data_IF_754953878294
#
_entry.id   IF_754953878294
#
_cell.length_a   1.000
_cell.length_b   1.000
_cell.length_c   1.000
_cell.angle_alpha   90.00
_cell.angle_beta   90.00
_cell.angle_gamma   90.00
#
_symmetry.space_group_name_H-M   'P 1'
#
loop_
_entity.id
_entity.type
_entity.pdbx_description
1 polymer ?
#
# COMPACT_ATOMS: atom_id res chain seq x y z
N UNK A 1 -9.90 34.42 3.64
CA UNK A 1 -9.52 35.25 3.07
C UNK A 1 -10.09 36.36 2.36
N UNK A 2 -11.55 35.74 2.36
CA UNK A 2 -12.82 37.06 2.38
C UNK A 2 -12.77 38.31 3.19
N UNK A 3 -12.62 38.46 4.59
CA UNK A 3 -12.21 38.94 5.65
C UNK A 3 -11.30 39.65 5.18
N UNK A 4 -9.71 39.67 4.75
CA UNK A 4 -8.63 40.11 4.51
C UNK A 4 -9.19 41.10 3.36
N UNK A 5 -9.73 40.49 2.09
CA UNK A 5 -9.59 41.16 1.22
C UNK A 5 -11.31 42.22 1.34
N UNK A 6 -11.83 42.28 2.34
CA UNK A 6 -13.04 42.83 2.20
C UNK A 6 -12.66 44.87 2.45
N UNK A 7 -11.89 45.41 2.38
CA UNK A 7 -11.67 47.09 2.07
C UNK A 7 -11.70 47.05 0.70
N UNK A 8 -10.15 46.09 -0.12
CA UNK A 8 -10.08 46.56 -1.26
C UNK A 8 -10.95 45.97 -2.23
N UNK A 9 -11.54 44.38 -1.98
CA UNK A 9 -12.39 43.85 -2.90
C UNK A 9 -11.79 43.45 -3.83
N UNK A 10 -10.61 43.32 -4.13
CA UNK A 10 -9.44 42.92 -5.29
C UNK A 10 -9.45 41.52 -4.59
N UNK A 11 -10.01 39.97 -5.34
CA UNK A 11 -9.95 39.23 -4.85
C UNK A 11 -9.55 38.11 -6.20
N UNK A 12 -8.73 37.58 -6.31
CA UNK A 12 -8.19 36.58 -6.81
C UNK A 12 -8.07 35.08 -6.81
N UNK A 13 -8.74 33.99 -6.91
CA UNK A 13 -8.67 33.17 -6.96
C UNK A 13 -8.90 31.87 -7.77
N UNK A 14 -8.24 31.02 -8.07
CA UNK A 14 -8.05 29.76 -8.65
C UNK A 14 -8.17 28.01 -8.22
N UNK A 15 -8.84 27.55 -8.56
CA UNK A 15 -8.69 26.44 -8.14
C UNK A 15 -9.63 25.28 -9.00
N UNK A 16 -9.64 24.41 -8.77
CA UNK A 16 -10.53 23.18 -9.75
C UNK A 16 -11.25 21.88 -8.28
N UNK A 17 -12.41 22.65 -8.38
CA UNK A 17 -13.48 21.55 -7.66
C UNK A 17 -13.53 19.95 -8.05
N UNK A 18 -13.37 19.89 -8.89
CA UNK A 18 -13.28 18.66 -9.59
C UNK A 18 -11.85 17.46 -9.25
N UNK A 19 -11.09 18.40 -9.01
CA UNK A 19 -10.05 18.06 -7.71
C UNK A 19 -9.94 17.80 -6.98
N UNK A 20 -10.77 18.73 -5.94
CA UNK A 20 -10.87 18.02 -4.56
C UNK A 20 -10.95 16.65 -4.22
N UNK A 21 -9.91 16.31 -3.35
CA UNK A 21 -9.89 14.92 -2.88
C UNK A 21 -9.08 14.80 -1.68
N UNK A 22 -9.69 15.64 -0.89
CA UNK A 22 -8.95 15.76 0.66
C UNK A 22 -10.20 16.73 1.40
N UNK A 23 -11.85 16.20 1.08
CA UNK A 23 -12.64 16.78 1.91
C UNK A 23 -12.48 16.14 3.68
N UNK A 24 -11.99 14.64 3.41
CA UNK A 24 -11.38 14.00 5.25
C UNK A 24 -10.71 15.17 5.74
N UNK A 25 -9.79 16.20 5.32
CA UNK A 25 -9.13 16.93 5.66
C UNK A 25 -9.82 18.37 6.16
N UNK A 26 -11.27 18.51 5.94
CA UNK A 26 -11.40 19.43 5.97
C UNK A 26 -11.48 20.62 4.28
N UNK A 27 -11.24 19.60 3.30
CA UNK A 27 -11.77 20.32 2.14
C UNK A 27 -13.18 20.72 1.87
N UNK A 28 -13.52 21.99 1.36
CA UNK A 28 -14.76 22.12 1.51
C UNK A 28 -15.12 22.58 -0.43
N UNK A 29 -15.41 21.56 -1.48
CA UNK A 29 -15.56 22.07 -2.81
C UNK A 29 -16.57 23.10 -2.76
N UNK A 30 -17.74 22.69 -2.48
CA UNK A 30 -18.81 23.74 -2.66
C UNK A 30 -18.29 25.37 -2.13
N UNK A 31 -17.37 25.71 -1.39
CA UNK A 31 -17.29 27.21 -1.47
C UNK A 31 -16.57 27.47 -1.94
N UNK A 32 -15.59 26.76 -3.12
CA UNK A 32 -15.72 27.40 -4.55
C UNK A 32 -16.25 27.10 -5.05
N UNK A 33 -17.65 26.58 -5.54
CA UNK A 33 -18.64 26.37 -6.28
C UNK A 33 -19.53 27.84 -5.92
N UNK A 34 -19.75 28.26 -4.83
CA UNK A 34 -20.95 28.90 -4.61
C UNK A 34 -20.05 30.05 -4.18
N UNK A 35 -19.05 30.44 -4.40
CA UNK A 35 -18.42 31.91 -4.33
C UNK A 35 -18.90 32.80 -5.28
N UNK A 36 -19.40 34.05 -4.96
CA UNK A 36 -20.20 34.88 -5.55
C UNK A 36 -18.50 35.98 -6.21
N UNK A 37 -18.28 35.24 -7.39
CA UNK A 37 -17.38 36.26 -8.04
C UNK A 37 -18.05 37.01 -9.04
N UNK A 38 -17.28 38.56 -9.16
CA UNK A 38 -18.04 39.48 -10.47
C UNK A 38 -16.98 38.50 -11.71
N UNK A 39 -16.51 37.96 -11.94
CA UNK A 39 -16.35 37.55 -13.13
C UNK A 39 -15.29 36.09 -12.99
N UNK A 40 -16.24 34.89 -13.69
CA UNK A 40 -15.69 33.46 -14.02
C UNK A 40 -15.03 33.32 -15.11
N UNK A 41 -13.68 32.96 -15.09
CA UNK A 41 -13.03 32.26 -16.43
C UNK A 41 -12.79 30.75 -15.68
N UNK A 42 -13.52 30.16 -17.21
CA UNK A 42 -13.31 28.82 -17.13
C UNK A 42 -12.12 28.47 -17.84
N UNK A 43 -10.90 27.41 -17.44
CA UNK A 43 -10.10 27.05 -18.25
C UNK A 43 -10.22 25.66 -18.63
N UNK A 44 -10.63 25.10 -19.99
CA UNK A 44 -11.20 24.18 -20.38
C UNK A 44 -10.58 23.58 -21.31
N UNK A 45 -9.37 23.99 -21.75
CA UNK A 45 -8.37 23.71 -22.54
C UNK A 45 -7.27 22.21 -22.01
N UNK A 46 -6.95 21.64 -22.39
CA UNK A 46 -6.24 21.01 -21.75
C UNK A 46 -4.92 20.38 -22.69
N UNK A 47 -3.52 20.67 -21.91
CA UNK A 47 -2.44 20.65 -22.91
C UNK A 47 -1.88 19.03 -22.61
N UNK A 48 -2.08 18.48 -21.69
CA UNK A 48 -1.77 17.30 -21.08
C UNK A 48 -1.60 16.08 -21.96
N UNK A 49 -3.11 15.69 -22.25
CA UNK A 49 -3.91 14.49 -21.85
C UNK A 49 -4.48 14.59 -23.68
N UNK A 50 -4.42 13.14 -23.75
CA UNK A 50 -5.17 13.06 -25.46
C UNK A 50 -6.10 12.85 -25.27
N UNK A 51 -6.89 12.99 -26.55
CA UNK A 51 -8.69 13.20 -26.64
C UNK A 51 -9.51 11.95 -25.69
N UNK A 52 -8.34 10.85 -26.28
CA UNK A 52 -9.16 9.64 -25.43
C UNK A 52 -9.60 9.57 -24.37
N UNK A 53 -8.25 10.14 -23.42
CA UNK A 53 -8.28 9.85 -21.93
C UNK A 53 -9.12 10.73 -21.49
N UNK A 54 -9.24 12.14 -21.85
CA UNK A 54 -9.83 13.15 -21.61
C UNK A 54 -11.57 12.95 -22.03
N UNK A 55 -12.03 12.20 -22.68
CA UNK A 55 -13.52 11.29 -23.22
C UNK A 55 -13.56 11.04 -21.69
N UNK A 56 -13.36 10.11 -21.29
CA UNK A 56 -13.20 8.84 -20.30
C UNK A 56 -13.10 9.98 -18.78
N UNK A 57 -12.28 10.74 -18.84
CA UNK A 57 -12.41 11.85 -17.56
C UNK A 57 -13.48 12.84 -17.55
N UNK A 58 -14.24 13.02 -18.06
CA UNK A 58 -15.30 14.32 -18.72
C UNK A 58 -16.75 13.06 -18.45
N UNK A 59 -16.42 12.28 -18.58
CA UNK A 59 -17.83 10.83 -18.63
C UNK A 59 -17.61 10.53 -17.12
N UNK A 60 -16.75 10.34 -16.46
CA UNK A 60 -16.40 9.79 -15.07
C UNK A 60 -16.89 11.14 -14.25
N UNK A 61 -16.39 12.35 -14.60
CA UNK A 61 -16.83 13.29 -13.36
C UNK A 61 -18.10 14.31 -13.64
N UNK A 62 -18.76 13.80 -14.73
CA UNK A 62 -19.79 14.30 -15.73
C UNK A 62 -21.10 14.08 -14.74
N UNK A 63 -20.97 12.73 -13.47
CA UNK A 63 -21.73 12.56 -12.89
C UNK A 63 -22.06 12.97 -11.26
N UNK A 64 -21.22 13.84 -11.16
CA UNK A 64 -21.35 14.68 -9.88
C UNK A 64 -21.60 15.46 -10.38
N UNK A 65 -22.78 16.04 -9.23
CA UNK A 65 -23.75 17.23 -8.97
C UNK A 65 -23.14 18.46 -8.72
N UNK A 66 -22.03 18.20 -7.44
CA UNK A 66 -21.25 19.81 -6.63
C UNK A 66 -20.31 19.78 -7.78
N UNK A 67 -20.42 20.53 -8.78
CA UNK A 67 -19.47 21.01 -9.54
C UNK A 67 -19.61 21.99 -10.03
N UNK A 68 -18.62 22.82 -11.07
CA UNK A 68 -18.82 23.82 -12.42
C UNK A 68 -18.99 23.29 -13.37
N UNK A 69 -19.51 22.79 -14.18
CA UNK A 69 -19.66 22.26 -15.42
C UNK A 69 -18.46 22.95 -16.77
N UNK A 70 -17.88 22.20 -16.51
CA UNK A 70 -16.76 22.11 -17.90
C UNK A 70 -16.86 20.52 -18.20
N UNK A 71 -16.15 20.75 -19.64
CA UNK A 71 -16.08 19.64 -20.60
C UNK A 71 -14.36 19.98 -20.92
N UNK A 72 -13.21 19.27 -20.33
CA UNK A 72 -11.91 19.39 -20.61
C UNK A 72 -11.91 19.10 -22.61
N UNK A 73 -11.00 19.69 -23.07
CA UNK A 73 -10.77 19.42 -24.48
C UNK A 73 -9.45 19.47 -24.37
N UNK A 74 -8.77 19.26 -26.00
CA UNK A 74 -7.34 18.91 -26.36
C UNK A 74 -7.18 19.66 -27.52
N UNK A 75 -6.63 19.97 -28.28
CA UNK A 75 -5.91 20.45 -29.56
C UNK A 75 -4.46 19.13 -29.85
N UNK A 76 -4.60 18.35 -28.56
CA UNK A 76 -3.25 17.68 -29.24
C UNK A 76 -4.16 16.15 -30.21
N UNK A 77 -3.13 15.32 -31.43
CA UNK A 77 -3.55 14.56 -32.29
C UNK A 77 -3.81 13.46 -30.76
N UNK A 78 -5.48 12.29 -31.35
CA UNK A 78 -5.89 11.63 -31.33
C UNK A 78 -4.47 10.29 -30.88
N UNK A 79 -4.88 9.67 -29.65
CA UNK A 79 -3.81 9.09 -28.76
C UNK A 79 -4.28 7.79 -29.26
N UNK A 80 -4.11 6.55 -28.32
CA UNK A 80 -4.12 5.68 -28.42
C UNK A 80 -5.43 5.12 -27.11
N UNK A 81 -6.72 4.50 -27.54
CA UNK A 81 -7.66 4.22 -26.69
C UNK A 81 -7.10 4.06 -25.54
N UNK A 82 -8.29 3.90 -24.61
CA UNK A 82 -7.70 3.78 -23.08
C UNK A 82 -8.18 2.00 -22.76
N UNK A 83 -6.96 1.44 -22.16
CA UNK A 83 -7.31 -0.23 -22.31
C UNK A 83 -7.34 -0.33 -21.26
N UNK A 84 -8.38 -0.92 -20.70
CA UNK A 84 -9.23 -1.77 -19.57
C UNK A 84 -8.44 -3.22 -19.75
N UNK A 85 -7.91 -3.65 -18.41
CA UNK A 85 -7.74 -4.97 -18.35
C UNK A 85 -8.74 -5.65 -16.98
N UNK A 86 -9.25 -6.86 -16.79
CA UNK A 86 -9.85 -7.57 -15.64
C UNK A 86 -9.20 -9.20 -15.60
N UNK A 87 -8.41 -9.12 -14.99
CA UNK A 87 -7.43 -10.02 -14.24
C UNK A 87 -9.07 -11.36 -12.99
N UNK A 88 -8.61 -12.23 -13.07
CA UNK A 88 -9.40 -13.60 -12.13
C UNK A 88 -8.69 -13.09 -10.90
N UNK A 89 -7.44 -12.77 -10.81
CA UNK A 89 -6.51 -12.59 -9.53
C UNK A 89 -5.52 -11.23 -9.17
N UNK A 90 -5.47 -10.77 -7.93
CA UNK A 90 -4.61 -9.53 -7.63
C UNK A 90 -3.42 -9.81 -8.42
N UNK A 91 -2.87 -10.77 -8.21
CA UNK A 91 -1.29 -11.12 -9.16
C UNK A 91 -1.50 -11.31 -10.70
N UNK A 92 -2.43 -11.75 -11.02
CA UNK A 92 -2.79 -11.89 -12.92
C UNK A 92 -2.44 -10.49 -13.12
N UNK A 93 -3.39 -9.47 -12.70
CA UNK A 93 -3.87 -8.29 -13.03
C UNK A 93 -2.08 -7.71 -12.89
N UNK A 94 -1.59 -7.29 -11.83
CA UNK A 94 0.01 -7.24 -11.70
C UNK A 94 0.81 -8.09 -12.34
N UNK A 95 1.14 -8.86 -12.69
CA UNK A 95 1.61 -9.65 -13.94
C UNK A 95 1.53 -9.10 -15.18
N UNK A 96 0.07 -8.57 -15.72
CA UNK A 96 -0.38 -8.53 -16.92
C UNK A 96 0.20 -6.56 -17.16
N UNK A 97 0.03 -5.86 -15.61
CA UNK A 97 0.80 -4.60 -15.87
C UNK A 97 2.31 -4.52 -15.94
N UNK A 98 2.88 -5.49 -15.46
CA UNK A 98 4.35 -5.70 -15.36
C UNK A 98 4.67 -6.25 -17.09
N UNK A 99 4.21 -6.75 -17.34
CA UNK A 99 4.13 -7.08 -18.89
C UNK A 99 3.82 -6.25 -20.09
N UNK A 100 2.89 -5.34 -19.61
CA UNK A 100 2.62 -4.16 -20.64
C UNK A 100 3.80 -3.21 -20.59
N UNK A 101 4.64 -3.28 -19.04
CA UNK A 101 5.45 -2.22 -18.93
C UNK A 101 6.69 -3.06 -19.47
N UNK A 102 7.09 -3.98 -19.35
CA UNK A 102 8.38 -4.48 -20.63
C UNK A 102 8.03 -4.50 -22.14
N UNK A 103 7.06 -4.50 -22.47
CA UNK A 103 6.89 -4.44 -23.54
C UNK A 103 6.81 -3.17 -23.89
N UNK A 104 6.33 -1.79 -23.70
CA UNK A 104 7.02 -0.47 -23.65
C UNK A 104 8.20 -0.29 -23.70
N UNK A 105 8.99 -0.66 -22.65
CA UNK A 105 10.42 -0.31 -22.37
C UNK A 105 11.17 -1.43 -23.24
N UNK A 106 10.80 -2.27 -23.95
CA UNK A 106 12.16 -2.86 -24.97
C UNK A 106 11.38 -2.47 -26.50
N UNK A 107 10.43 -1.84 -27.07
CA UNK A 107 9.85 -0.51 -27.98
C UNK A 107 9.06 -1.94 -28.79
N UNK A 108 8.32 -3.20 -28.15
CA UNK A 108 7.69 -4.36 -28.83
C UNK A 108 6.84 -3.68 -29.88
N UNK A 109 5.84 -2.58 -29.66
CA UNK A 109 4.82 -2.64 -30.26
C UNK A 109 4.80 -1.39 -31.73
N UNK A 110 6.40 -1.12 -31.97
CA UNK A 110 6.49 -0.45 -32.82
C UNK A 110 7.18 1.16 -32.44
N UNK A 111 6.48 1.32 -30.84
CA UNK A 111 7.17 2.71 -30.70
C UNK A 111 8.48 2.48 -30.18
N UNK A 112 8.50 3.84 -30.04
CA UNK A 112 9.92 4.24 -29.24
C UNK A 112 9.99 3.69 -28.03
N UNK A 113 11.54 2.86 -27.67
CA UNK A 113 11.07 1.77 -25.80
C UNK A 113 11.60 3.61 -25.12
N UNK A 114 10.43 3.31 -24.03
CA UNK A 114 10.16 4.24 -23.18
C UNK A 114 11.37 3.62 -21.75
N UNK A 115 10.98 4.54 -20.96
CA UNK A 115 12.00 4.56 -19.86
C UNK A 115 11.28 4.19 -18.84
N UNK A 116 11.49 3.07 -17.34
CA UNK A 116 11.20 3.16 -16.46
C UNK A 116 10.58 4.03 -15.70
N UNK A 117 11.19 5.71 -15.86
CA UNK A 117 11.29 6.81 -15.19
C UNK A 117 9.24 7.35 -15.99
N UNK A 118 9.12 6.86 -17.35
CA UNK A 118 7.54 7.24 -17.45
C UNK A 118 6.12 6.33 -17.46
N UNK A 119 6.68 5.58 -16.64
CA UNK A 119 5.64 4.86 -16.09
C UNK A 119 5.31 5.36 -14.51
N UNK A 120 3.80 5.20 -14.53
CA UNK A 120 3.15 5.57 -13.08
C UNK A 120 2.08 4.65 -13.21
N UNK A 121 2.19 3.83 -11.49
CA UNK A 121 1.26 2.96 -11.49
C UNK A 121 0.68 3.46 -9.78
N UNK A 122 -1.31 3.71 -10.20
CA UNK A 122 -1.77 5.06 -9.31
C UNK A 122 -2.33 3.46 -8.21
N UNK A 123 -2.98 3.76 -7.41
CA UNK A 123 -3.81 3.03 -6.59
C UNK A 123 -4.44 3.80 -5.43
N UNK A 124 -5.49 3.01 -4.98
CA UNK A 124 -6.52 3.50 -3.81
C UNK A 124 -6.10 3.83 -2.32
N UNK A 125 -5.39 2.59 -1.96
CA UNK A 125 -4.92 2.52 -1.06
C UNK A 125 -3.51 1.66 -0.88
N UNK A 126 -2.48 1.69 -0.18
CA UNK A 126 -1.45 1.61 -0.09
C UNK A 126 -1.02 0.09 0.10
N UNK A 127 -1.66 -1.12 0.64
CA UNK A 127 -1.51 -2.08 0.76
C UNK A 127 -1.96 -2.98 -0.84
N UNK A 128 -2.62 -1.80 -1.86
CA UNK A 128 -2.42 -2.56 -2.96
C UNK A 128 -1.33 -2.40 -3.74
N UNK A 129 0.25 -1.87 -3.46
CA UNK A 129 1.15 -1.99 -4.13
C UNK A 129 2.02 -2.81 -4.11
N UNK A 130 1.38 -4.16 -2.76
CA UNK A 130 2.42 -5.58 -2.41
C UNK A 130 2.19 -6.33 -3.75
N UNK A 131 1.14 -6.54 -4.87
CA UNK A 131 0.89 -7.50 -5.83
C UNK A 131 1.61 -7.16 -6.55
N UNK A 132 2.09 -5.59 -7.12
CA UNK A 132 2.95 -4.79 -8.21
C UNK A 132 4.33 -4.96 -7.87
N UNK A 133 4.10 -4.84 -6.04
CA UNK A 133 5.46 -4.96 -6.44
C UNK A 133 6.43 -6.16 -6.66
N UNK A 134 5.80 -6.94 -6.31
CA UNK A 134 6.00 -8.35 -6.65
C UNK A 134 6.39 -8.90 -8.00
N UNK A 135 5.18 -8.67 -8.96
CA UNK A 135 5.31 -8.39 -10.19
C UNK A 135 6.52 -7.91 -11.10
N UNK A 136 6.25 -6.23 -10.17
CA UNK A 136 7.96 -5.60 -11.29
C UNK A 136 9.21 -6.37 -10.78
N UNK A 137 9.71 -7.13 -9.40
CA UNK A 137 10.60 -7.67 -9.30
C UNK A 137 11.06 -8.53 -9.81
N UNK A 138 9.86 -9.65 -10.18
CA UNK A 138 9.97 -10.95 -10.85
C UNK A 138 10.24 -10.57 -12.06
N UNK A 139 9.61 -9.55 -12.55
CA UNK A 139 10.04 -8.66 -14.21
C UNK A 139 11.34 -8.40 -14.29
N UNK A 140 12.26 -8.18 -12.70
CA UNK A 140 13.27 -7.06 -12.45
C UNK A 140 12.85 -6.06 -13.42
N UNK A 141 11.93 -5.07 -13.72
CA UNK A 141 11.43 -3.92 -13.45
C UNK A 141 11.89 -3.25 -11.86
N UNK A 142 12.98 -1.87 -12.03
CA UNK A 142 12.96 -1.13 -11.44
C UNK A 142 12.37 -0.13 -11.17
N UNK A 143 11.55 -0.07 -9.50
CA UNK A 143 10.89 0.66 -9.43
C UNK A 143 10.81 1.27 -8.08
N UNK A 144 10.18 2.19 -7.44
CA UNK A 144 9.90 3.36 -6.37
C UNK A 144 8.55 3.45 -5.63
N UNK A 145 8.44 2.75 -4.72
CA UNK A 145 6.96 3.57 -3.86
C UNK A 145 7.32 5.15 -3.44
N UNK A 146 6.78 6.49 -4.05
CA UNK A 146 7.06 7.47 -3.43
C UNK A 146 5.70 7.50 -2.15
N UNK A 147 6.70 8.69 -1.37
CA UNK A 147 6.10 8.95 -0.41
C UNK A 147 5.83 7.86 0.82
N UNK A 148 5.95 7.09 0.53
CA UNK A 148 6.13 5.98 1.09
C UNK A 148 7.16 4.52 1.15
N UNK A 149 7.08 3.43 2.28
CA UNK A 149 8.09 2.65 2.32
C UNK A 149 7.69 1.20 1.50
N UNK A 150 8.62 0.28 0.78
CA UNK A 150 7.96 -0.89 0.41
C UNK A 150 7.17 -1.98 1.40
N UNK A 151 6.54 -2.96 0.37
CA UNK A 151 5.48 -3.25 1.55
C UNK A 151 6.09 -3.92 2.70
N UNK A 152 7.12 -4.68 2.23
CA UNK A 152 7.47 -5.42 3.65
C UNK A 152 9.01 -4.82 4.08
N UNK A 153 9.07 -3.74 3.92
CA UNK A 153 10.11 -2.57 4.62
C UNK A 153 9.22 -2.09 5.74
N UNK A 154 7.91 -1.80 5.40
CA UNK A 154 6.63 -1.33 6.84
C UNK A 154 6.67 -1.46 8.28
N UNK A 155 6.03 -0.70 8.60
CA UNK A 155 6.86 -1.04 9.96
C UNK A 155 5.58 -2.23 10.98
N UNK A 156 4.58 -2.42 10.70
CA UNK A 156 3.64 -3.08 10.96
C UNK A 156 3.78 -4.69 10.28
N UNK A 157 4.69 -4.64 9.15
CA UNK A 157 4.78 -5.91 8.27
C UNK A 157 5.92 -6.53 8.59
N UNK A 158 6.92 -5.58 8.78
CA UNK A 158 8.21 -5.70 9.93
C UNK A 158 7.85 -6.44 11.24
N UNK A 159 6.93 -5.95 12.21
CA UNK A 159 6.71 -6.64 13.32
C UNK A 159 5.89 -7.70 13.26
N UNK A 160 4.83 -7.63 12.31
CA UNK A 160 4.34 -9.22 12.25
C UNK A 160 4.89 -10.38 11.50
N UNK A 161 5.97 -9.83 10.23
CA UNK A 161 6.99 -11.26 10.17
C UNK A 161 8.52 -11.45 11.07
N UNK A 162 8.65 -10.75 12.07
CA UNK A 162 9.88 -10.53 13.23
C UNK A 162 8.96 -11.66 14.31
N UNK A 163 8.06 -11.64 14.20
CA UNK A 163 7.03 -12.77 15.00
C UNK A 163 7.46 -14.06 14.14
N UNK A 164 7.34 -14.48 13.47
CA UNK A 164 7.41 -15.63 12.84
C UNK A 164 8.97 -16.09 12.62
N UNK A 165 10.09 -14.81 12.37
CA UNK A 165 11.38 -14.97 12.53
C UNK A 165 11.90 -15.88 13.50
N UNK A 166 11.42 -15.06 14.30
CA UNK A 166 11.54 -15.59 15.95
C UNK A 166 11.39 -17.40 16.41
N UNK A 167 10.03 -17.38 15.80
CA UNK A 167 9.25 -18.57 16.07
C UNK A 167 9.78 -19.78 15.23
N UNK A 168 10.84 -19.66 13.94
CA UNK A 168 11.44 -20.18 12.92
C UNK A 168 12.56 -20.58 13.64
N UNK A 169 13.28 -19.20 13.91
CA UNK A 169 14.42 -19.79 14.65
C UNK A 169 14.87 -18.42 16.12
N UNK A 170 14.49 -19.11 16.94
CA UNK A 170 14.67 -18.16 18.01
C UNK A 170 16.40 -17.50 18.57
N UNK A 171 17.34 -18.13 17.27
CA UNK A 171 18.22 -17.14 17.81
C UNK A 171 18.29 -15.75 17.22
N UNK A 172 17.71 -15.72 16.09
CA UNK A 172 17.16 -14.44 15.66
C UNK A 172 16.88 -12.98 16.36
N UNK A 173 18.58 -12.67 17.31
CA UNK A 173 18.38 -11.53 18.34
C UNK A 173 18.09 -10.44 17.65
N UNK A 174 17.67 -9.67 16.66
CA UNK A 174 17.19 -8.77 15.62
C UNK A 174 15.70 -8.91 15.54
N UNK A 175 15.17 -9.67 15.16
CA UNK A 175 13.38 -9.79 15.20
C UNK A 175 13.66 -10.37 16.61
N UNK A 176 13.68 -10.34 17.48
CA UNK A 176 13.83 -10.57 19.34
C UNK A 176 13.58 -8.81 19.66
N UNK A 177 14.85 -8.67 19.71
CA UNK A 177 14.48 -7.22 20.09
C UNK A 177 13.18 -5.99 19.45
N UNK A 178 12.91 -6.67 18.24
CA UNK A 178 12.03 -5.62 17.41
C UNK A 178 10.97 -5.62 17.98
N UNK A 179 10.56 -7.33 18.52
CA UNK A 179 8.95 -7.16 18.56
C UNK A 179 8.75 -7.40 20.69
N UNK A 180 9.69 -8.09 21.39
CA UNK A 180 9.96 -8.09 23.04
C UNK A 180 8.89 -7.47 23.04
N UNK A 181 8.93 -6.18 22.87
CA UNK A 181 8.27 -5.05 23.48
C UNK A 181 7.08 -4.16 22.70
N UNK A 182 6.43 -5.16 21.66
CA UNK A 182 5.75 -4.90 20.52
C UNK A 182 4.34 -5.71 20.38
N UNK A 183 3.47 -5.50 21.02
CA UNK A 183 2.97 -4.83 21.46
C UNK A 183 3.38 -4.16 23.07
N UNK A 184 2.90 -2.94 23.61
CA UNK A 184 4.10 -3.16 24.87
C UNK A 184 3.49 -3.79 26.02
N UNK A 185 4.97 -4.72 27.04
CA UNK A 185 4.49 -5.81 27.82
C UNK A 185 5.53 -5.22 29.33
N UNK A 186 5.95 -4.18 29.39
CA UNK A 186 6.38 -3.46 30.22
C UNK A 186 7.96 -3.89 30.01
N UNK A 187 8.70 -4.29 29.10
CA UNK A 187 10.07 -4.76 28.87
C UNK A 187 10.66 -3.61 28.14
N UNK A 188 10.96 -2.79 28.62
CA UNK A 188 11.48 -1.17 28.31
C UNK A 188 12.64 -1.42 28.11
N UNK A 189 13.95 -0.74 28.06
CA UNK A 189 15.60 -0.46 28.21
C UNK A 189 15.99 -1.00 29.50
N UNK A 190 15.64 -0.88 30.53
CA UNK A 190 16.27 -1.43 31.26
C UNK A 190 16.24 -3.07 31.55
N UNK A 191 15.21 -3.55 31.37
CA UNK A 191 14.75 -5.09 31.03
C UNK A 191 15.76 -5.66 29.52
N UNK A 192 15.66 -4.72 28.31
CA UNK A 192 16.67 -5.19 27.51
C UNK A 192 18.18 -4.86 28.07
N UNK A 193 18.41 -3.99 28.85
CA UNK A 193 20.14 -4.28 29.56
C UNK A 193 20.36 -5.22 30.36
N UNK A 194 19.99 -5.48 30.74
CA UNK A 194 19.69 -6.78 32.19
C UNK A 194 19.87 -7.71 31.25
N UNK A 195 18.67 -8.14 29.85
CA UNK A 195 18.90 -9.37 29.72
C UNK A 195 20.69 -9.48 28.45
N UNK A 196 20.78 -8.24 28.09
CA UNK A 196 22.01 -8.22 27.03
C UNK A 196 22.98 -8.71 27.95
N UNK A 197 23.19 -8.02 29.22
CA UNK A 197 24.25 -9.07 30.44
C UNK A 197 24.30 -9.93 30.77
N UNK A 198 22.71 -10.58 30.94
CA UNK A 198 22.39 -12.21 31.32
C UNK A 198 22.80 -12.91 30.29
N UNK A 199 22.91 -12.10 28.80
CA UNK A 199 23.61 -13.51 27.01
C UNK A 199 25.12 -13.07 27.02
N UNK A 200 25.65 -12.28 27.77
CA UNK A 200 27.47 -12.08 27.70
C UNK A 200 27.62 -12.61 28.87
N UNK A 201 27.43 -12.96 30.06
CA UNK A 201 27.54 -13.63 30.79
C UNK A 201 27.58 -15.08 30.91
N UNK A 202 27.13 -15.78 29.98
CA UNK A 202 26.66 -17.28 29.97
C UNK A 202 27.93 -18.38 29.33
N UNK A 203 29.22 -18.08 29.36
CA UNK A 203 30.31 -18.83 29.23
C UNK A 203 31.48 -18.16 29.08
N UNK A 204 32.57 -18.74 29.89
CA UNK A 204 33.97 -18.25 29.11
C UNK A 204 34.53 -18.69 28.19
N UNK A 205 33.76 -19.99 27.22
CA UNK A 205 34.40 -21.14 26.37
C UNK A 205 33.14 -21.15 25.16
N UNK A 206 31.98 -20.80 25.60
CA UNK A 206 31.06 -20.47 24.34
C UNK A 206 30.50 -19.27 24.04
N UNK A 207 30.61 -18.62 22.56
CA UNK A 207 29.95 -17.06 22.14
C UNK A 207 28.67 -16.89 23.25
N UNK A 208 28.54 -15.87 22.47
CA UNK A 208 27.37 -14.82 23.49
C UNK A 208 26.08 -16.20 22.86
N UNK A 209 25.36 -16.24 24.24
CA UNK A 209 24.33 -16.75 23.65
C UNK A 209 22.92 -15.93 22.53
N UNK A 210 21.95 -16.47 22.51
CA UNK A 210 20.93 -15.72 22.04
C UNK A 210 20.03 -14.65 23.11
N UNK A 211 19.49 -13.83 23.10
CA UNK A 211 18.44 -12.78 23.79
C UNK A 211 17.34 -14.09 24.31
N UNK A 212 16.90 -14.77 23.41
CA UNK A 212 15.74 -15.60 23.98
C UNK A 212 16.11 -17.06 24.87
N UNK A 213 17.58 -17.06 24.34
CA UNK A 213 18.45 -18.35 25.42
C UNK A 213 18.56 -17.58 26.20
N UNK A 214 18.85 -16.59 26.52
CA UNK A 214 19.01 -15.94 27.59
C UNK A 214 17.86 -15.87 28.55
N UNK A 215 16.93 -15.61 28.09
CA UNK A 215 15.74 -14.81 28.80
C UNK A 215 15.30 -16.27 29.32
N UNK A 216 15.38 -17.45 28.65
CA UNK A 216 14.82 -18.77 29.25
C UNK A 216 15.60 -19.18 30.26
N UNK A 217 16.63 -19.20 30.50
CA UNK A 217 17.95 -19.59 31.32
C UNK A 217 18.03 -18.29 32.24
N UNK A 218 17.15 -17.38 32.80
CA UNK A 218 17.07 -16.44 33.57
C UNK A 218 16.07 -16.35 34.39
N UNK A 219 15.80 -16.88 35.36
CA UNK A 219 14.51 -16.93 36.16
C UNK A 219 14.27 -16.17 36.15
N UNK A 220 14.94 -14.92 37.19
CA UNK A 220 15.05 -13.47 37.44
C UNK A 220 14.10 -12.98 36.09
N UNK A 221 14.33 -13.01 35.26
CA UNK A 221 13.70 -12.09 33.93
C UNK A 221 12.94 -12.90 33.17
N UNK A 222 12.65 -14.45 32.85
CA UNK A 222 11.26 -15.21 32.38
C UNK A 222 10.58 -14.91 33.39
N UNK A 223 10.43 -14.70 34.90
CA UNK A 223 9.17 -14.28 35.74
C UNK A 223 8.29 -13.13 36.03
N UNK A 224 9.01 -12.09 35.03
CA UNK A 224 8.52 -11.24 34.91
C UNK A 224 7.32 -11.54 33.89
N UNK A 225 5.75 -10.74 34.32
CA UNK A 225 5.12 -11.20 33.55
C UNK A 225 4.72 -11.06 31.70
N UNK A 226 5.05 -10.45 31.46
CA UNK A 226 5.33 -9.32 29.88
C UNK A 226 6.08 -10.30 29.72
N UNK A 227 7.73 -10.95 29.82
CA UNK A 227 8.38 -11.75 29.55
C UNK A 227 8.21 -13.27 29.52
N UNK A 228 6.83 -13.61 30.58
CA UNK A 228 6.37 -15.33 30.79
C UNK A 228 5.17 -15.26 29.51
N UNK A 229 4.72 -14.22 29.31
CA UNK A 229 3.80 -13.37 28.44
C UNK A 229 4.20 -14.02 27.14
N UNK A 230 5.52 -13.78 26.78
CA UNK A 230 5.93 -13.52 25.52
C UNK A 230 6.52 -14.66 25.11
N UNK A 231 6.88 -15.56 26.09
CA UNK A 231 7.83 -16.71 25.86
C UNK A 231 6.74 -17.61 25.44
N UNK A 232 5.90 -18.03 26.31
CA UNK A 232 4.64 -18.55 26.10
C UNK A 232 3.73 -18.23 24.84
N UNK A 233 3.71 -17.00 24.16
CA UNK A 233 3.16 -17.08 22.66
C UNK A 233 4.64 -17.43 22.06
N UNK A 234 5.85 -17.09 21.87
CA UNK A 234 6.87 -17.63 21.27
C UNK A 234 6.62 -19.81 21.22
N UNK A 235 6.67 -20.06 22.34
CA UNK A 235 6.62 -21.14 22.66
C UNK A 235 5.18 -21.82 21.81
N UNK A 236 4.35 -21.11 21.96
CA UNK A 236 2.35 -21.76 21.24
C UNK A 236 3.17 -21.88 19.82
N UNK A 237 3.87 -20.45 19.55
CA UNK A 237 3.37 -20.24 18.05
C UNK A 237 4.44 -21.45 17.41
N UNK A 238 5.62 -21.97 17.70
CA UNK A 238 6.35 -23.20 17.74
C UNK A 238 5.68 -24.23 17.30
N UNK A 239 4.83 -24.50 18.21
CA UNK A 239 4.60 -25.94 18.34
C UNK A 239 3.45 -25.71 17.18
N UNK A 240 2.76 -24.51 16.85
CA UNK A 240 2.01 -24.72 15.72
C UNK A 240 2.00 -24.53 14.60
N UNK A 241 3.44 -23.83 14.31
CA UNK A 241 4.22 -23.89 12.98
C UNK A 241 4.59 -25.39 12.50
N UNK A 242 4.56 -26.29 13.17
CA UNK A 242 4.51 -27.74 12.51
C UNK A 242 3.15 -28.54 12.54
N UNK A 243 1.88 -27.80 13.06
CA UNK A 243 0.59 -28.65 13.17
C UNK A 243 -0.28 -27.32 12.09
N UNK A 244 0.43 -26.80 11.36
CA UNK A 244 -0.56 -25.39 10.61
C UNK A 244 0.01 -25.01 9.46
N UNK A 245 -1.12 -24.02 9.00
CA UNK A 245 -0.34 -23.32 7.58
C UNK A 245 0.05 -22.25 8.16
N UNK A 246 0.89 -21.81 7.69
CA UNK A 246 1.96 -20.10 7.81
C UNK A 246 1.03 -19.35 7.67
N UNK A 247 -0.14 -19.13 7.07
CA UNK A 247 -1.52 -18.15 6.93
C UNK A 247 -2.24 -18.54 8.49
N UNK A 248 -2.41 -19.18 8.76
CA UNK A 248 -3.51 -19.72 9.91
C UNK A 248 -2.34 -19.67 11.07
N UNK A 249 -0.90 -20.12 11.52
CA UNK A 249 -0.32 -19.21 12.36
C UNK A 249 0.12 -17.84 12.47
N UNK A 250 0.11 -17.21 11.09
CA UNK A 250 0.40 -15.34 11.39
C UNK A 250 -1.26 -15.01 11.71
N UNK A 251 -2.01 -15.38 11.42
CA UNK A 251 -3.02 -14.71 12.07
C UNK A 251 -3.35 -15.23 13.28
N UNK A 252 -3.26 -16.61 14.15
CA UNK A 252 -3.35 -16.39 15.61
C UNK A 252 -2.29 -15.67 16.12
N UNK A 253 -1.10 -15.41 15.78
CA UNK A 253 -0.03 -14.86 16.38
C UNK A 253 -0.33 -13.32 16.16
N UNK A 254 -0.69 -12.59 15.55
CA UNK A 254 -1.37 -11.36 15.38
C UNK A 254 -2.34 -11.59 16.16
N UNK A 255 -3.11 -11.92 16.67
CA UNK A 255 -4.39 -11.84 17.61
C UNK A 255 -3.60 -12.29 19.18
N UNK A 256 -2.84 -13.10 19.23
CA UNK A 256 -2.94 -13.65 20.57
C UNK A 256 -1.26 -12.40 21.15
N UNK A 257 -0.66 -12.29 20.38
CA UNK A 257 0.30 -11.04 20.44
C UNK A 257 -0.32 -9.84 20.75
N UNK A 258 -1.73 -9.18 20.40
CA UNK A 258 -2.11 -8.08 21.08
C UNK A 258 -1.99 -6.97 19.13
N UNK A 259 -1.28 -7.39 18.26
CA UNK A 259 -0.77 -6.74 16.98
C UNK A 259 -2.07 -6.23 16.65
N UNK A 260 -3.03 -6.97 16.41
CA UNK A 260 -4.01 -6.19 15.85
C UNK A 260 -4.66 -5.72 16.46
N UNK A 261 -5.08 -5.72 17.77
CA UNK A 261 -5.78 -4.78 18.90
C UNK A 261 -4.85 -3.55 18.64
N UNK A 262 -3.61 -3.50 18.69
CA UNK A 262 -2.73 -2.43 18.77
C UNK A 262 -3.32 -1.35 17.51
N UNK A 263 -3.38 -2.17 16.19
CA UNK A 263 -3.47 -1.35 15.35
C UNK A 263 -4.55 -0.93 15.40
N UNK A 264 -6.06 -1.48 15.51
CA UNK A 264 -7.56 -1.16 15.64
C UNK A 264 -7.36 0.47 16.86
N UNK A 265 -7.09 0.16 18.05
CA UNK A 265 -6.80 0.94 18.69
C UNK A 265 -6.04 2.28 18.25
N UNK A 266 -4.88 2.07 17.32
CA UNK A 266 -4.43 3.53 16.50
C UNK A 266 -5.40 3.84 15.81
N UNK A 267 -6.39 3.00 15.46
CA UNK A 267 -7.50 4.02 14.31
C UNK A 267 -6.85 4.37 12.94
N UNK A 268 -5.00 3.77 12.43
CA UNK A 268 -4.64 3.49 11.55
C UNK A 268 -5.06 2.35 10.82
N UNK A 269 -6.36 2.43 9.62
CA UNK A 269 -6.43 1.77 9.40
C UNK A 269 -5.88 1.10 7.78
N UNK A 270 -4.87 1.99 7.59
CA UNK A 270 -3.51 1.81 6.41
C UNK A 270 -2.86 0.36 6.92
N UNK A 271 -2.45 0.96 7.75
CA UNK A 271 -1.34 -0.34 9.05
C UNK A 271 -2.52 -1.31 8.95
N UNK A 272 -3.34 -1.72 9.27
CA UNK A 272 -4.22 -2.54 9.57
C UNK A 272 -4.62 -3.75 8.01
N UNK A 273 -5.06 -2.90 7.35
CA UNK A 273 -5.07 -3.18 5.78
C UNK A 273 -3.77 -3.82 5.40
N UNK A 274 -2.62 -3.38 6.09
CA UNK A 274 -1.23 -3.92 5.33
C UNK A 274 -0.57 -5.01 5.80
N UNK A 275 -1.47 -5.70 6.98
CA UNK A 275 -1.28 -7.04 8.07
C UNK A 275 -2.13 -7.72 7.35
N UNK A 276 -3.47 -7.89 6.90
CA UNK A 276 -4.89 -8.46 6.03
C UNK A 276 -3.39 -8.96 4.65
N UNK A 277 -2.89 -7.62 4.28
CA UNK A 277 -3.12 -8.23 3.05
C UNK A 277 -1.03 -9.17 3.28
N UNK A 278 -0.66 -8.93 4.11
CA UNK A 278 0.35 -9.74 4.47
C UNK A 278 -0.21 -11.18 4.92
N UNK A 279 -1.03 -11.26 5.63
CA UNK A 279 -1.91 -12.59 5.77
C UNK A 279 -2.60 -13.23 4.20
N UNK A 280 -2.90 -12.50 3.36
CA UNK A 280 -3.28 -13.21 1.87
C UNK A 280 -1.84 -13.55 1.12
N UNK A 281 -0.75 -12.54 1.51
CA UNK A 281 0.30 -12.88 0.81
C UNK A 281 1.18 -14.02 0.67
N UNK A 282 0.29 -14.60 2.31
CA UNK A 282 1.16 -15.79 2.69
C UNK A 282 0.47 -17.10 1.93
N UNK A 283 -1.16 -17.32 2.15
CA UNK A 283 -1.91 -18.03 1.67
C UNK A 283 -1.94 -18.56 0.21
N UNK A 284 -1.54 -16.90 -0.50
CA UNK A 284 -1.48 -17.22 -1.88
C UNK A 284 0.09 -17.65 -2.74
N UNK A 285 0.97 -17.67 -1.32
CA UNK A 285 2.45 -18.32 -1.42
C UNK A 285 2.22 -19.96 -1.35
N UNK A 286 1.51 -19.89 0.21
CA UNK A 286 1.12 -21.66 0.05
C UNK A 286 0.12 -22.14 -0.70
N UNK A 287 -0.68 -21.71 -1.38
CA UNK A 287 -1.98 -22.17 -2.62
C UNK A 287 -0.45 -22.00 -4.19
N UNK A 288 0.29 -21.63 -4.02
CA UNK A 288 1.09 -21.29 -5.34
C UNK A 288 2.08 -22.84 -5.22
N UNK A 289 2.65 -23.36 -4.18
CA UNK A 289 3.31 -24.55 -3.90
C UNK A 289 1.85 -25.66 -3.44
N UNK A 290 0.91 -25.48 -3.83
CA UNK A 290 0.15 -26.65 -3.32
C UNK A 290 0.92 -28.42 -4.14
N UNK A 291 0.81 -29.03 -3.22
CA UNK A 291 1.45 -30.50 -3.57
C UNK A 291 3.20 -30.21 -2.82
N UNK A 292 3.53 -29.06 -2.55
CA UNK A 292 4.99 -29.11 -2.15
C UNK A 292 4.46 -28.97 -0.06
N UNK A 293 5.31 -29.67 0.61
CA UNK A 293 5.17 -29.07 1.87
C UNK A 293 6.05 -27.80 2.09
N UNK A 294 5.66 -26.59 2.23
CA UNK A 294 5.99 -25.61 2.55
C UNK A 294 6.35 -25.35 3.76
N UNK A 295 7.69 -25.06 4.07
CA UNK A 295 8.10 -24.51 5.46
C UNK A 295 8.14 -23.43 5.74
N UNK A 296 8.09 -22.93 7.13
CA UNK A 296 7.75 -21.78 7.52
C UNK A 296 9.56 -20.94 7.28
N UNK A 297 10.27 -21.77 7.31
CA UNK A 297 11.53 -21.03 7.13
C UNK A 297 12.21 -20.80 4.97
N UNK A 298 11.28 -21.72 4.53
CA UNK A 298 11.45 -21.54 2.71
C UNK A 298 10.36 -19.93 2.31
N UNK A 299 9.36 -19.52 2.93
CA UNK A 299 8.61 -18.51 3.14
C UNK A 299 9.23 -17.37 3.47
N UNK A 300 10.35 -17.55 4.48
CA UNK A 300 10.70 -16.22 5.13
C UNK A 300 12.20 -15.92 4.38
N UNK A 301 12.94 -16.97 3.75
CA UNK A 301 13.79 -17.07 2.76
C UNK A 301 13.78 -16.40 1.29
N UNK A 302 12.42 -16.67 1.20
CA UNK A 302 12.13 -16.51 -0.37
C UNK A 302 11.71 -14.57 0.16
N UNK A 303 11.15 -14.29 1.35
CA UNK A 303 10.55 -12.83 1.81
C UNK A 303 12.05 -11.99 1.72
N UNK A 304 13.19 -12.41 2.53
CA UNK A 304 14.43 -12.13 2.75
C UNK A 304 14.91 -11.49 1.00
N UNK A 305 14.56 -12.77 0.10
CA UNK A 305 15.25 -12.07 -0.89
C UNK A 305 14.88 -10.84 -2.02
N UNK A 306 13.11 -11.07 -1.44
CA UNK A 306 12.58 -9.71 -2.61
C UNK A 306 12.74 -8.59 -1.55
N UNK A 307 12.65 -8.42 0.04
CA UNK A 307 13.60 -7.32 0.58
C UNK A 307 14.93 -6.73 0.06
N UNK A 308 15.91 -7.61 -0.08
CA UNK A 308 17.31 -7.13 -0.18
C UNK A 308 17.31 -6.87 -2.36
N UNK A 309 16.35 -6.67 -2.85
CA UNK A 309 16.43 -6.14 -4.13
C UNK A 309 16.54 -4.65 -4.20
N UNK A 310 17.70 -4.05 -4.30
CA UNK A 310 18.36 -2.75 -4.05
C UNK A 310 17.91 -2.00 -5.29
N UNK A 311 16.92 -1.52 -5.67
CA UNK A 311 17.13 -0.50 -6.98
C UNK A 311 17.08 1.07 -6.64
N UNK A 312 17.62 1.38 -5.42
CA UNK A 312 17.51 2.76 -4.99
C UNK A 312 19.04 3.75 -6.07
N UNK A 313 19.78 2.73 -6.63
CA UNK A 313 21.25 3.17 -7.52
C UNK A 313 20.06 3.64 -8.81
N UNK A 314 19.24 3.17 -9.09
CA UNK A 314 18.68 3.56 -10.55
C UNK A 314 18.01 4.99 -11.06
N UNK A 315 18.49 5.69 -11.72
CA UNK A 315 17.68 7.04 -11.88
C UNK A 315 16.42 7.21 -12.67
N UNK A 316 16.53 5.85 -13.02
CA UNK A 316 15.08 5.27 -14.24
C UNK A 316 14.46 4.40 -13.25
N UNK A 317 13.36 4.98 -12.76
CA UNK A 317 12.15 3.31 -11.92
C UNK A 317 10.88 3.87 -12.29
N UNK A 318 10.19 3.19 -12.41
CA UNK A 318 8.64 3.06 -12.18
C UNK A 318 8.12 3.13 -11.04
N UNK A 319 7.44 4.26 -11.29
CA UNK A 319 6.59 4.71 -9.69
C UNK A 319 5.54 4.68 -9.33
N UNK A 320 5.31 3.77 -7.96
CA UNK A 320 4.23 3.46 -7.26
C UNK A 320 3.80 4.38 -6.72
N UNK A 321 2.29 4.95 -6.41
CA UNK A 321 2.17 5.50 -5.52
C UNK A 321 0.47 5.71 -5.18
N UNK A 322 -0.20 6.62 -4.34
CA UNK A 322 -1.26 6.64 -3.99
C UNK A 322 -2.39 7.46 -5.18
N UNK A 323 -3.40 7.87 -5.30
CA UNK A 323 -3.64 8.37 -6.78
C UNK A 323 -3.25 9.64 -5.34
N UNK A 324 -3.64 10.17 -4.70
CA UNK A 324 -3.62 11.25 -3.64
C UNK A 324 -1.93 11.79 -3.88
N UNK A 325 -1.20 11.08 -3.85
CA UNK A 325 0.47 11.45 -4.16
C UNK A 325 0.51 11.72 -5.34
N UNK A 326 -0.34 11.56 -6.65
CA UNK A 326 -0.31 11.43 -7.72
C UNK A 326 -0.72 12.85 -8.21
N UNK A 327 -1.42 13.58 -7.37
CA UNK A 327 -1.71 14.82 -7.65
C UNK A 327 -1.06 15.86 -7.79
N UNK A 328 -0.86 16.46 -8.84
CA UNK A 328 0.05 17.71 -9.38
C UNK A 328 0.97 16.77 -10.40
N UNK A 329 1.26 15.83 -10.08
CA UNK A 329 2.23 15.10 -11.32
C UNK A 329 1.54 14.79 -12.42
N UNK A 330 2.28 13.97 -13.44
CA UNK A 330 1.85 13.70 -14.90
C UNK A 330 2.77 12.83 -15.39
N UNK A 331 2.49 11.81 -16.02
CA UNK A 331 3.39 10.54 -17.02
C UNK A 331 3.13 10.28 -18.15
N UNK A 332 3.84 9.79 -19.03
CA UNK A 332 3.00 9.54 -20.25
C UNK A 332 2.85 8.12 -20.31
N UNK A 333 2.86 7.33 -19.64
CA UNK A 333 1.81 6.29 -18.95
C UNK A 333 1.79 6.04 -17.61
N UNK A 334 0.26 5.82 -17.66
CA UNK A 334 -0.84 5.59 -16.36
C UNK A 334 -1.05 4.13 -16.46
N UNK A 335 -1.38 3.63 -15.11
CA UNK A 335 -2.03 2.78 -14.79
C UNK A 335 -2.71 2.95 -13.49
N UNK A 336 -3.91 2.48 -13.93
CA UNK A 336 -4.50 3.08 -12.20
C UNK A 336 -5.49 1.06 -11.78
N UNK A 337 -4.75 0.74 -10.83
CA UNK A 337 -5.09 -0.67 -10.63
C UNK A 337 -5.91 -0.85 -9.34
N UNK A 338 -6.80 -1.95 -9.53
CA UNK A 338 -7.62 -2.20 -7.96
C UNK A 338 -8.71 -1.20 -8.25
N UNK A 339 -9.55 -1.50 -9.58
CA UNK A 339 -10.76 -0.65 -10.06
C UNK A 339 -11.96 -2.19 -9.92
N UNK A 340 -11.37 -2.42 -8.27
CA UNK A 340 -12.53 -3.50 -8.07
C UNK A 340 -14.07 -2.98 -6.85
N UNK A 341 -14.81 -3.04 -7.21
CA UNK A 341 -15.89 -2.61 -6.34
C UNK A 341 -15.15 -3.40 -4.63
N UNK A 342 -15.75 -1.79 -3.78
CA UNK A 342 -15.61 -2.08 -2.62
C UNK A 342 -14.05 -1.58 -2.50
N UNK A 343 -13.01 -1.82 -3.18
CA UNK A 343 -11.89 -1.30 -2.97
C UNK A 343 -12.11 0.14 -3.80
N UNK A 344 -12.08 0.30 -5.12
CA UNK A 344 -11.99 1.44 -5.36
C UNK A 344 -13.27 1.69 -6.93
N UNK A 345 -14.64 2.23 -6.34
CA UNK A 345 -14.59 3.31 -5.26
C UNK A 345 -14.62 2.65 -3.40
N UNK A 346 -14.14 3.60 -2.85
CA UNK A 346 -13.69 2.82 -1.49
C UNK A 346 -15.42 2.63 -0.85
N UNK A 347 -15.65 1.27 -0.31
CA UNK A 347 -17.38 0.95 0.88
C UNK A 347 -16.63 2.12 1.66
N UNK A 348 -16.19 2.18 2.22
CA UNK A 348 -15.92 2.79 3.00
C UNK A 348 -15.86 4.24 3.58
N UNK A 349 -15.16 5.18 2.04
CA UNK A 349 -15.81 6.31 2.15
C UNK A 349 -17.02 6.57 1.90
N UNK A 350 -17.79 5.76 0.83
CA UNK A 350 -19.45 5.96 0.49
C UNK A 350 -20.31 5.86 1.48
N UNK A 351 -20.06 4.64 2.93
CA UNK A 351 -20.55 4.50 4.05
C UNK A 351 -20.46 5.46 4.87
N UNK A 352 -19.03 6.13 4.86
CA UNK A 352 -19.11 7.34 6.26
C UNK A 352 -19.94 8.72 5.83
N UNK A 353 -19.39 9.32 3.96
CA UNK A 353 -19.86 10.38 3.85
C UNK A 353 -21.38 9.96 2.53
N UNK A 354 -21.60 8.85 2.20
CA UNK A 354 -22.72 8.61 1.58
C UNK A 354 -22.27 8.93 0.08
N UNK A 355 -23.74 10.11 -0.17
CA UNK A 355 -23.92 10.41 -1.82
C UNK A 355 -22.39 11.40 -1.93
N UNK A 356 -21.79 12.15 -0.86
CA UNK A 356 -20.93 12.88 -1.32
C UNK A 356 -19.42 12.14 -1.16
N UNK A 357 -19.58 10.60 -0.71
CA UNK A 357 -18.62 10.06 -0.38
C UNK A 357 -18.40 9.01 -2.24
N UNK A 358 -19.33 8.94 -2.69
CA UNK A 358 -19.39 7.95 -4.42
C UNK A 358 -18.96 9.48 -4.92
N UNK A 359 -19.02 10.83 -4.58
CA UNK A 359 -18.64 12.26 -5.22
C UNK A 359 -17.35 12.50 -5.64
N UNK A 360 -16.75 12.21 -4.00
CA UNK A 360 -15.36 12.37 -3.59
C UNK A 360 -14.75 10.64 -4.75
N UNK A 361 -15.08 10.33 -4.35
CA UNK A 361 -14.00 8.59 -5.24
C UNK A 361 -14.42 9.04 -6.67
N UNK A 362 -15.33 9.94 -7.17
CA UNK A 362 -15.45 10.03 -8.51
C UNK A 362 -14.41 10.92 -9.37
N UNK A 363 -14.24 12.24 -8.14
CA UNK A 363 -13.43 12.94 -8.76
C UNK A 363 -11.32 12.42 -7.75
N UNK A 364 -11.54 11.48 -7.30
CA UNK A 364 -10.38 10.75 -7.02
C UNK A 364 -9.88 10.21 -8.24
N UNK A 365 -11.53 9.15 -9.37
CA UNK A 365 -10.81 8.68 -10.42
C UNK A 365 -10.40 9.79 -11.53
N UNK A 366 -10.93 11.10 -11.14
CA UNK A 366 -10.90 11.97 -12.51
C UNK A 366 -9.26 12.42 -12.34
N UNK A 367 -8.77 12.41 -10.85
CA UNK A 367 -7.57 12.72 -10.78
C UNK A 367 -6.23 11.88 -11.13
N UNK A 368 -6.85 10.68 -10.74
CA UNK A 368 -5.89 9.53 -11.67
C UNK A 368 -5.94 9.51 -13.17
N UNK A 369 -6.80 9.58 -13.98
CA UNK A 369 -7.01 9.78 -15.14
C UNK A 369 -6.23 11.13 -15.71
N UNK A 370 -6.66 11.90 -14.93
CA UNK A 370 -5.85 13.25 -15.74
C UNK A 370 -4.40 13.21 -15.34
N UNK A 371 -4.34 12.16 -14.96
CA UNK A 371 -2.54 12.08 -14.84
C UNK A 371 -1.83 11.69 -15.65
N UNK A 372 -2.26 11.15 -16.59
CA UNK A 372 -1.92 10.35 -17.88
C UNK A 372 -1.84 11.41 -19.07
N UNK A 373 -0.34 11.57 -19.83
CA UNK A 373 -0.44 11.97 -20.62
C UNK A 373 -0.73 11.61 -22.40
N UNK A 374 -0.27 10.48 -22.48
CA UNK A 374 -0.08 9.07 -24.03
C UNK A 374 -1.26 8.04 -23.28
N UNK A 375 -0.94 7.09 -22.51
CA UNK A 375 -1.60 6.08 -22.25
C UNK A 375 -2.11 5.86 -21.24
N UNK A 376 -3.54 5.56 -20.71
CA UNK A 376 -4.06 5.45 -20.08
C UNK A 376 -4.39 3.60 -19.83
N UNK A 377 -4.32 3.03 -18.80
CA UNK A 377 -4.94 1.69 -18.40
C UNK A 377 -5.32 1.59 -17.21
N UNK A 378 -6.53 1.06 -16.95
CA UNK A 378 -7.64 0.61 -15.88
C UNK A 378 -7.26 -0.59 -15.85
N UNK A 379 -7.24 -0.77 -15.05
CA UNK A 379 -6.86 -2.67 -14.16
C UNK A 379 -7.96 -2.78 -13.27
N UNK A 380 -8.62 -4.34 -13.14
CA UNK A 380 -9.55 -4.62 -11.64
C UNK A 380 -8.79 -6.33 -11.76
N UNK A 381 -9.73 -6.99 -10.67
CA UNK A 381 -9.84 -8.09 -10.69
C UNK A 381 -10.84 -8.50 -9.76
N UNK A 382 -10.92 -9.76 -10.47
CA UNK A 382 -12.78 -10.40 -9.44
C UNK A 382 -12.08 -10.39 -7.89
N UNK A 383 -10.72 -10.34 -7.49
CA UNK A 383 -10.39 -10.18 -5.93
C UNK A 383 -11.90 -10.76 -5.47
N UNK A 384 -11.24 -11.44 -4.11
CA UNK A 384 -11.69 -12.14 -2.63
C UNK A 384 -11.65 -11.16 -1.72
N UNK A 385 -12.63 -10.57 -2.25
CA UNK A 385 -13.16 -9.52 -1.19
C UNK A 385 -13.56 -10.10 0.32
N UNK A 386 -12.69 -10.13 1.11
CA UNK A 386 -12.61 -10.97 2.50
C UNK A 386 -13.54 -9.99 3.38
N UNK A 387 -13.96 -8.66 2.92
CA UNK A 387 -14.23 -7.79 3.45
C UNK A 387 -16.25 -7.98 3.27
N UNK A 388 -16.37 -8.66 2.70
CA UNK A 388 -17.50 -8.42 1.93
C UNK A 388 -17.95 -10.17 1.81
N UNK A 389 -17.54 -10.79 2.19
CA UNK A 389 -18.03 -12.29 2.11
C UNK A 389 -18.79 -12.90 0.86
N UNK A 390 -19.21 -12.31 0.07
CA UNK A 390 -19.60 -12.18 -1.58
C UNK A 390 -19.11 -12.76 -2.29
N UNK A 391 -18.96 -13.96 -2.81
CA UNK A 391 -18.79 -14.65 -4.58
C UNK A 391 -19.61 -13.56 -5.04
N UNK A 392 -19.47 -12.42 -6.01
CA UNK A 392 -19.87 -12.55 -7.40
C UNK A 392 -19.54 -13.05 -8.22
#
# INVERSE_FOLDING_TARGET
IEKLAEFHKNLFIVGDPDQCIYEWRGAKPHRFVDFAADKTIILDENYRSTPNILDVANCVISNNVNRIPKNLFTLRPDGVKVTHFHGKTENEEAEWIANQIVRRIEGRDGAAPARPSDFAILYRSSYLSRPVEQALMSAKIPYSVWGGVRFFERKEVKDALSYLRVIADPNDDLSFRRIVNVPARGLGKKFMSNLEAAAKTGSVNAGERSLYTALTETPALAGIKGASEFLALIEMGRKLAEERSISDLMNIILDKSGLKKLLREDQDEDRLENVDELVKSIRFYEESHEGLEVKLSDYLQDIALYSNADFRKESAVVRLMTIHQAKGLEFPYVFVTGLSEGIFPSMRTIREYKKNGEEEERRLMYVAITRAESELFLTESEGFNVSTKMNK
#
